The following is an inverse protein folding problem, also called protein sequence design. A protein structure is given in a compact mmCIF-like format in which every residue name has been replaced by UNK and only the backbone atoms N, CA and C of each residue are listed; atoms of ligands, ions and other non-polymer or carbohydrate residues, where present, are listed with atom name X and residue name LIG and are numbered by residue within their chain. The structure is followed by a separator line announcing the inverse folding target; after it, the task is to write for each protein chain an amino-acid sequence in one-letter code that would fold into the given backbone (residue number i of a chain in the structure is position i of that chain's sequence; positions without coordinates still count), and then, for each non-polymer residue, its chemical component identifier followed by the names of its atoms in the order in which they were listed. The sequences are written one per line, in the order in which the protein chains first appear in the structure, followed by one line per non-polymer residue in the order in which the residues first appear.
data_IF_823955990556
#
_entry.id   IF_823955990556
#
_cell.length_a   1.000
_cell.length_b   1.000
_cell.length_c   1.000
_cell.angle_alpha   90.00
_cell.angle_beta   90.00
_cell.angle_gamma   90.00
#
_symmetry.space_group_name_H-M   'P 1'
#
loop_
_entity.id
_entity.type
_entity.pdbx_description
1 polymer ?
#
# COMPACT_ATOMS: atom_id res chain seq x y z
N UNK A 1 5.39 25.06 -0.04
CA UNK A 1 4.37 23.54 1.00
C UNK A 1 4.11 23.00 0.60
N UNK A 2 4.24 21.48 0.68
CA UNK A 2 4.26 20.50 0.31
C UNK A 2 2.60 19.49 0.21
N UNK A 3 2.01 19.73 -0.80
CA UNK A 3 0.53 19.26 -0.77
C UNK A 3 0.78 18.22 -0.57
N UNK A 4 -0.27 17.28 0.46
CA UNK A 4 -0.21 15.76 0.61
C UNK A 4 -0.52 14.86 -0.74
N UNK A 5 -1.76 15.95 -0.76
CA UNK A 5 -2.78 15.87 -2.17
C UNK A 5 -2.23 15.50 -3.74
N UNK A 6 -0.97 16.66 -3.79
CA UNK A 6 -0.30 16.81 -5.07
C UNK A 6 1.00 15.26 -5.16
N UNK A 7 1.34 14.79 -3.42
CA UNK A 7 1.87 13.32 -3.68
C UNK A 7 1.14 12.32 -4.20
N UNK A 8 0.01 12.64 -4.03
CA UNK A 8 -1.07 11.02 -4.44
C UNK A 8 -1.46 11.36 -5.82
N UNK A 9 -1.66 12.53 -6.57
CA UNK A 9 -1.97 12.87 -7.71
C UNK A 9 -0.83 11.85 -8.62
N UNK A 10 0.60 12.25 -8.21
CA UNK A 10 1.58 11.63 -8.99
C UNK A 10 1.56 10.68 -8.74
N UNK A 11 1.50 10.23 -7.57
CA UNK A 11 1.43 8.49 -7.68
C UNK A 11 0.70 7.94 -8.45
N UNK A 12 -0.54 8.49 -8.76
CA UNK A 12 -1.65 8.23 -9.10
C UNK A 12 -1.12 7.66 -10.52
N UNK A 13 -0.43 9.57 -11.30
CA UNK A 13 -0.22 9.53 -12.51
C UNK A 13 0.64 8.52 -12.74
N UNK A 14 1.85 8.35 -12.41
CA UNK A 14 2.75 7.57 -12.28
C UNK A 14 2.48 6.04 -12.61
N UNK A 15 1.44 5.33 -12.04
CA UNK A 15 0.61 4.71 -12.08
C UNK A 15 -0.28 4.35 -13.26
N UNK A 16 -0.28 5.08 -14.26
CA UNK A 16 -1.35 5.48 -15.26
C UNK A 16 -2.78 5.78 -14.78
N UNK A 17 -2.74 6.05 -13.35
CA UNK A 17 -4.07 6.47 -13.40
C UNK A 17 -4.63 7.71 -13.34
N UNK A 18 -5.94 8.02 -13.73
CA UNK A 18 -6.69 9.53 -13.55
C UNK A 18 -6.53 9.92 -12.34
N UNK A 19 -5.98 10.57 -11.54
CA UNK A 19 -6.48 11.25 -10.18
C UNK A 19 -7.86 11.84 -10.04
N UNK A 20 -8.80 10.82 -9.78
CA UNK A 20 -10.02 11.53 -9.13
C UNK A 20 -9.91 11.47 -7.68
N UNK A 21 -11.30 12.10 -7.76
CA UNK A 21 -11.16 12.41 -5.99
C UNK A 21 -11.37 10.92 -5.55
N UNK A 22 -12.44 10.31 -5.50
CA UNK A 22 -12.43 8.84 -5.20
C UNK A 22 -10.30 8.14 -4.57
N UNK A 23 -10.10 7.91 -5.99
CA UNK A 23 -8.49 7.67 -6.04
C UNK A 23 -7.50 8.30 -5.06
N UNK A 24 -7.68 9.52 -4.91
CA UNK A 24 -6.93 10.68 -4.12
C UNK A 24 -7.29 10.18 -2.90
N UNK A 25 -8.58 9.69 -2.45
CA UNK A 25 -9.01 9.43 -1.05
C UNK A 25 -8.60 8.10 -0.53
N UNK A 26 -8.66 7.06 -1.73
CA UNK A 26 -7.51 5.96 -1.51
C UNK A 26 -6.20 5.69 -0.88
N UNK A 27 -5.90 6.74 -1.83
CA UNK A 27 -4.02 6.95 -1.63
C UNK A 27 -4.35 7.42 -0.70
N UNK A 28 -4.97 8.38 0.26
CA UNK A 28 -4.79 8.87 1.88
C UNK A 28 -5.11 7.76 2.46
N UNK A 29 -5.52 7.04 2.41
CA UNK A 29 -6.07 5.98 3.37
C UNK A 29 -4.99 5.21 3.51
N UNK A 30 -4.08 4.87 2.36
CA UNK A 30 -2.86 4.06 1.98
C UNK A 30 -1.88 4.58 2.49
N UNK A 31 -1.26 5.72 2.30
CA UNK A 31 0.06 6.26 2.43
C UNK A 31 -0.19 7.93 3.26
N UNK A 32 -1.25 8.14 3.91
CA UNK A 32 -0.90 9.22 4.94
C UNK A 32 -1.11 8.26 6.19
N UNK A 33 0.24 7.19 6.90
CA UNK A 33 0.63 7.05 7.81
C UNK A 33 1.89 6.63 8.44
N UNK A 34 1.92 7.32 9.77
CA UNK A 34 3.61 6.88 10.36
C UNK A 34 3.97 5.52 9.76
N UNK A 35 3.44 4.92 10.42
CA UNK A 35 3.74 3.47 9.69
C UNK A 35 3.67 2.77 8.63
N UNK A 36 4.55 1.65 8.11
CA UNK A 36 3.66 0.94 7.27
C UNK A 36 2.64 0.12 7.45
N UNK A 37 1.86 -0.48 6.41
CA UNK A 37 0.89 -0.55 6.54
C UNK A 37 0.43 -1.58 5.73
N UNK A 38 -0.45 -2.84 6.39
CA UNK A 38 -0.54 -3.82 5.80
C UNK A 38 -2.13 -4.52 5.52
N UNK A 39 -2.69 -4.97 4.12
CA UNK A 39 -3.94 -4.61 4.46
C UNK A 39 -4.39 -5.99 3.15
N UNK A 40 -5.39 -7.13 3.64
CA UNK A 40 -6.48 -7.25 2.37
C UNK A 40 -7.22 -6.51 1.64
N UNK A 41 -7.51 -6.46 0.40
CA UNK A 41 -8.78 -5.66 0.06
C UNK A 41 -9.96 -6.01 0.90
N UNK A 42 -10.46 -6.80 1.66
CA UNK A 42 -11.75 -6.61 2.00
C UNK A 42 -11.32 -5.59 3.41
N UNK A 43 -10.39 -5.78 4.16
CA UNK A 43 -10.02 -5.06 5.08
C UNK A 43 -9.66 -3.23 4.65
N UNK A 44 -9.17 -3.52 3.67
CA UNK A 44 -9.36 -1.91 3.02
C UNK A 44 -10.90 -1.20 2.75
N UNK A 45 -11.70 -1.89 2.22
CA UNK A 45 -12.87 -1.32 1.61
C UNK A 45 -13.51 -1.18 3.40
N UNK A 46 -13.44 -1.87 4.53
CA UNK A 46 -13.99 -1.61 5.85
C UNK A 46 -13.13 -0.10 6.28
N UNK A 47 -12.21 -0.03 5.75
CA UNK A 47 -11.97 1.24 6.28
C UNK A 47 -12.45 2.15 5.28
N UNK A 48 -12.39 1.99 4.48
CA UNK A 48 -12.89 2.78 3.69
C UNK A 48 -14.32 3.23 3.91
N UNK A 49 -15.06 2.58 4.14
CA UNK A 49 -16.89 2.30 4.42
C UNK A 49 -16.48 3.26 5.46
N UNK A 50 -15.78 3.17 6.72
CA UNK A 50 -15.64 3.61 8.02
C UNK A 50 -15.44 5.17 7.77
N UNK A 51 -14.29 5.77 7.09
CA UNK A 51 -13.39 6.67 6.78
C UNK A 51 -13.60 7.72 6.17
N UNK A 52 -14.43 7.19 5.29
CA UNK A 52 -15.00 8.04 3.85
C UNK A 52 -16.16 7.98 3.45
N UNK A 53 -16.95 9.83 3.59
CA UNK A 53 -18.23 9.54 3.22
C UNK A 53 -18.59 9.43 1.52
N UNK A 54 -17.88 8.96 1.03
CA UNK A 54 -18.41 8.48 -0.23
C UNK A 54 -18.03 7.33 -0.43
N UNK A 55 -19.18 6.46 -1.24
CA UNK A 55 -19.25 5.61 -1.79
C UNK A 55 -18.25 5.06 -2.59
N UNK A 56 -17.36 4.17 -2.40
CA UNK A 56 -16.38 3.45 -3.63
C UNK A 56 -16.62 2.57 -3.74
N UNK A 57 -16.93 1.80 -5.15
CA UNK A 57 -16.97 1.00 -5.34
C UNK A 57 -15.29 -0.51 -5.26
N UNK A 58 -15.63 -1.04 -5.02
CA UNK A 58 -15.07 -2.61 -4.86
C UNK A 58 -14.05 -3.05 -6.10
N UNK A 59 -14.52 -2.04 -7.30
CA UNK A 59 -13.36 -2.39 -8.69
C UNK A 59 -12.63 -1.29 -8.40
N UNK A 60 -13.03 -0.09 -8.13
CA UNK A 60 -12.36 1.21 -8.12
C UNK A 60 -11.13 0.86 -6.63
N UNK A 61 -11.64 0.66 -5.83
CA UNK A 61 -10.42 0.46 -4.22
C UNK A 61 -9.62 -1.00 -5.33
N UNK A 62 -10.11 -2.09 -6.03
CA UNK A 62 -9.12 -3.10 -6.64
C UNK A 62 -8.30 -2.48 -7.67
N UNK A 63 -9.01 -1.48 -8.51
CA UNK A 63 -8.15 -1.34 -9.35
C UNK A 63 -6.87 -0.49 -8.77
N UNK A 64 -7.38 0.50 -8.41
CA UNK A 64 -5.90 1.34 -7.36
C UNK A 64 -5.07 0.88 -7.05
N UNK A 65 -5.14 -0.07 -5.73
CA UNK A 65 -4.51 -1.13 -5.00
C UNK A 65 -3.34 -1.71 -6.32
N UNK A 66 -4.01 -2.66 -7.27
CA UNK A 66 -3.02 -2.77 -8.36
C UNK A 66 -2.15 -1.96 -9.11
N UNK A 67 -3.12 -1.10 -9.76
CA UNK A 67 -2.49 -0.28 -10.26
C UNK A 67 -0.74 0.37 -9.53
N UNK A 68 -1.08 0.70 -8.19
CA UNK A 68 -0.17 0.54 -7.07
C UNK A 68 1.01 -0.18 -7.32
N UNK A 69 0.69 -1.63 -6.89
CA UNK A 69 1.35 -2.77 -6.97
C UNK A 69 2.32 -3.16 -8.11
N UNK A 70 1.62 -2.33 -9.24
CA UNK A 70 1.84 -3.02 -10.40
C UNK A 70 3.73 -2.03 -10.61
N UNK A 71 3.13 -0.36 -10.05
CA UNK A 71 4.34 0.10 -10.08
C UNK A 71 5.22 0.40 -9.22
N UNK A 72 4.72 -0.45 -8.27
CA UNK A 72 5.68 -0.74 -7.06
C UNK A 72 5.88 0.36 -6.15
N UNK A 73 4.62 0.90 -5.78
CA UNK A 73 4.03 1.72 -4.35
C UNK A 73 3.66 0.95 -3.59
N UNK A 74 3.05 -0.77 -3.87
CA UNK A 74 2.64 -1.67 -3.07
C UNK A 74 3.16 -2.92 -3.34
N UNK A 75 3.42 -3.73 -2.32
CA UNK A 75 3.77 -4.93 -2.74
C UNK A 75 2.81 -6.34 -2.08
N UNK A 76 2.87 -6.85 -2.89
CA UNK A 76 1.98 -8.13 -2.86
C UNK A 76 2.29 -9.04 -1.87
N UNK A 77 1.36 -9.60 -1.39
CA UNK A 77 1.84 -10.79 -0.35
C UNK A 77 0.82 -12.02 -0.23
N UNK A 78 1.39 -13.35 -1.03
CA UNK A 78 0.10 -14.06 -1.24
C UNK A 78 0.16 -15.12 -0.19
N UNK A 79 -1.06 -15.50 0.89
CA UNK A 79 -0.65 -15.96 1.42
C UNK A 79 -1.54 -17.34 1.37
N UNK A 80 -1.60 -18.48 1.08
CA UNK A 80 -2.04 -19.49 1.04
C UNK A 80 -1.88 -19.47 -1.18
N UNK A 81 -3.80 -19.81 -1.36
CA UNK A 81 -4.23 -20.11 -2.49
C UNK A 81 -5.01 -18.76 -2.79
N UNK A 82 -6.02 -18.74 -1.97
CA UNK A 82 -7.02 -17.50 -2.24
C UNK A 82 -6.57 -16.38 -1.23
N UNK A 83 -5.60 -15.79 -0.78
CA UNK A 83 -5.36 -14.60 -0.08
C UNK A 83 -4.25 -14.06 -0.44
N UNK A 84 -4.16 -12.28 -0.81
CA UNK A 84 -3.47 -11.84 -1.13
C UNK A 84 -3.37 -10.34 -0.25
N UNK A 85 -2.27 -10.50 0.44
CA UNK A 85 -2.10 -9.15 1.33
C UNK A 85 -1.04 -7.86 0.60
N UNK A 86 -1.49 -6.77 0.77
CA UNK A 86 -0.60 -5.68 0.10
C UNK A 86 0.07 -5.13 1.19
N UNK A 87 1.36 -4.77 0.95
CA UNK A 87 2.30 -3.63 2.30
C UNK A 87 2.45 -2.44 1.32
N UNK A 88 2.26 -1.58 1.95
CA UNK A 88 2.94 -0.38 1.58
C UNK A 88 4.84 -0.06 1.64
N UNK A 89 5.36 -1.30 2.45
CA UNK A 89 6.04 -1.35 2.71
C UNK A 89 7.22 -2.16 1.57
N UNK A 90 7.66 -0.83 0.67
CA UNK A 90 8.26 -1.56 -0.42
C UNK A 90 9.96 -1.48 -0.46
N UNK A 91 10.25 -1.29 0.37
CA UNK A 91 11.46 -1.48 0.49
C UNK A 91 12.00 -2.43 0.25
N UNK A 92 13.10 -2.71 -0.29
CA UNK A 92 14.64 -3.60 -0.48
C UNK A 92 14.98 -4.49 0.79
N UNK A 93 13.73 -5.25 1.51
CA UNK A 93 14.44 -5.66 2.65
C UNK A 93 15.33 -6.61 2.22
N UNK A 94 16.43 -7.06 2.53
CA UNK A 94 16.83 -8.43 3.17
C UNK A 94 16.27 -8.48 4.46
N UNK A 95 15.32 -9.60 4.18
CA UNK A 95 14.65 -10.25 5.13
C UNK A 95 15.42 -11.09 6.06
N UNK A 96 16.09 -10.55 7.10
CA UNK A 96 17.49 -11.31 7.88
C UNK A 96 16.40 -12.45 8.17
N UNK A 97 16.02 -13.49 7.62
CA UNK A 97 15.63 -14.05 8.92
C UNK A 97 16.75 -14.91 9.18
N UNK A 98 16.22 -14.47 10.59
CA UNK A 98 17.53 -15.31 11.35
C UNK A 98 16.66 -17.17 11.47
N UNK A 99 17.36 -17.84 11.39
CA UNK A 99 16.83 -18.92 11.73
C UNK A 99 17.25 -19.19 13.10
N UNK A 100 17.94 -18.41 13.44
CA UNK A 100 18.42 -18.85 15.83
C UNK A 100 17.07 -18.35 16.34
N UNK A 101 16.47 -17.45 15.80
CA UNK A 101 15.23 -16.54 16.70
C UNK A 101 14.22 -16.74 15.97
N UNK A 102 13.96 -17.52 14.70
CA UNK A 102 12.89 -17.67 13.85
C UNK A 102 12.28 -16.07 13.77
N UNK A 103 12.81 -14.99 14.20
CA UNK A 103 12.04 -14.15 13.41
C UNK A 103 12.61 -13.23 12.07
N UNK A 104 11.28 -12.77 11.81
CA UNK A 104 11.93 -12.43 10.38
C UNK A 104 11.81 -10.53 10.76
N UNK A 105 12.92 -10.16 10.81
CA UNK A 105 13.36 -8.62 11.15
C UNK A 105 13.40 -7.86 9.93
N UNK A 106 12.38 -6.98 10.43
CA UNK A 106 12.34 -6.06 9.03
C UNK A 106 13.35 -4.78 8.70
N UNK A 107 14.12 -5.15 8.09
CA UNK A 107 15.71 -4.54 8.71
C UNK A 107 15.60 -3.38 7.18
N UNK A 108 15.32 -2.05 7.32
CA UNK A 108 15.51 -1.08 6.43
C UNK A 108 16.89 -1.24 5.82
N UNK A 109 16.83 -1.16 4.60
CA UNK A 109 17.84 -1.21 3.93
C UNK A 109 19.03 -0.01 4.03
N UNK A 110 18.81 1.20 4.67
CA UNK A 110 18.80 1.95 4.77
C UNK A 110 19.72 2.02 6.47
N UNK A 111 19.39 1.52 6.83
CA UNK A 111 20.31 0.47 8.48
C UNK A 111 21.05 -0.29 7.86
N UNK A 112 20.63 -1.09 6.87
CA UNK A 112 21.60 -2.29 7.08
C UNK A 112 22.40 -2.50 5.91
N UNK A 113 23.78 -2.13 5.39
CA UNK A 113 24.47 -2.09 4.25
C UNK A 113 24.58 -3.93 3.84
N UNK A 114 23.74 -4.50 3.26
CA UNK A 114 24.09 -6.16 2.80
C UNK A 114 24.79 -5.84 1.69
#
# INVERSE_FOLDING_TARGET
MTNLEEIYIKKLRNSGLRPTKQRIRISEVLFNREKTFHFSINELMKIIQTKINQKISLATVYNTVHAFKKKGYLKEIRIGNDMSYFDTNTQSHHHFYDSQTKELVDINSNEIEI
#
